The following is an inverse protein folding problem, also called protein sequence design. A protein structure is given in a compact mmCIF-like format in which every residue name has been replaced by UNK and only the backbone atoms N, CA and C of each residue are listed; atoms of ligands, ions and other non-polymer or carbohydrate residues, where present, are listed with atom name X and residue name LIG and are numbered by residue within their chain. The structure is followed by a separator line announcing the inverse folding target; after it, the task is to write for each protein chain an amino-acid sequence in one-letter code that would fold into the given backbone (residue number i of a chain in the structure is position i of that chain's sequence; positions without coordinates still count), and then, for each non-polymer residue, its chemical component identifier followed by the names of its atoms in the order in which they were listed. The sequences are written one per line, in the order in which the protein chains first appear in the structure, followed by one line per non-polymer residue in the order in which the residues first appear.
data_IF_277838376010
#
_entry.id   IF_277838376010
#
_cell.length_a   1.000
_cell.length_b   1.000
_cell.length_c   1.000
_cell.angle_alpha   90.00
_cell.angle_beta   90.00
_cell.angle_gamma   90.00
#
_symmetry.space_group_name_H-M   'P 1'
#
loop_
_entity.id
_entity.type
_entity.pdbx_description
1 polymer ?
#
# COMPACT_ATOMS: atom_id res chain seq x y z
N UNK A 1 19.33 -3.25 -32.99
CA UNK A 1 18.98 -4.58 -32.97
C UNK A 1 19.70 -5.42 -32.60
N UNK A 2 20.06 -4.92 -30.86
CA UNK A 2 20.76 -6.44 -29.85
C UNK A 2 20.25 -6.80 -28.66
N UNK A 3 19.79 -8.40 -28.67
CA UNK A 3 19.07 -9.22 -27.89
C UNK A 3 20.31 -8.58 -26.79
N UNK A 4 19.50 -8.23 -25.35
CA UNK A 4 19.45 -8.40 -24.04
C UNK A 4 20.22 -9.59 -23.67
N UNK A 5 20.96 -10.01 -22.94
CA UNK A 5 21.07 -11.16 -22.04
C UNK A 5 19.96 -11.79 -21.74
N UNK A 6 19.62 -13.19 -22.28
CA UNK A 6 18.32 -14.24 -21.93
C UNK A 6 18.79 -14.30 -20.92
N UNK A 7 18.42 -14.05 -19.61
CA UNK A 7 18.47 -14.76 -18.25
C UNK A 7 17.72 -16.35 -18.54
N UNK A 8 18.66 -16.94 -17.85
CA UNK A 8 18.00 -18.47 -17.84
C UNK A 8 16.38 -18.24 -17.32
N UNK A 9 14.90 -19.03 -17.52
CA UNK A 9 14.21 -19.15 -17.00
C UNK A 9 13.94 -19.50 -15.55
N UNK A 10 14.84 -20.34 -15.26
CA UNK A 10 15.39 -20.63 -14.27
C UNK A 10 15.87 -19.45 -13.15
N UNK A 11 16.33 -18.40 -13.22
CA UNK A 11 16.97 -17.72 -12.67
C UNK A 11 16.08 -16.61 -12.07
N UNK A 12 15.16 -16.15 -13.24
CA UNK A 12 13.68 -15.68 -12.86
C UNK A 12 12.72 -16.25 -12.07
N UNK A 13 12.51 -17.57 -11.73
CA UNK A 13 11.75 -18.60 -11.35
C UNK A 13 12.49 -18.79 -9.99
N UNK A 14 13.59 -18.80 -9.42
CA UNK A 14 13.66 -18.36 -8.18
C UNK A 14 13.85 -17.31 -7.68
N UNK A 15 14.37 -15.88 -8.18
CA UNK A 15 14.58 -14.44 -7.71
C UNK A 15 12.57 -14.32 -7.46
N UNK A 16 11.81 -15.25 -7.97
CA UNK A 16 10.55 -14.67 -8.05
C UNK A 16 10.02 -15.13 -6.79
N UNK A 17 10.12 -16.44 -7.01
CA UNK A 17 10.18 -17.59 -5.42
C UNK A 17 11.02 -16.66 -4.52
N UNK A 18 11.91 -16.04 -4.16
CA UNK A 18 12.52 -14.96 -3.35
C UNK A 18 11.76 -14.62 -3.07
N UNK A 19 11.01 -13.61 -3.84
CA UNK A 19 10.76 -12.28 -3.59
C UNK A 19 9.10 -12.76 -2.75
N UNK A 20 8.65 -13.87 -3.39
CA UNK A 20 7.19 -14.29 -2.77
C UNK A 20 7.79 -14.72 -0.78
N UNK A 21 8.22 -15.47 -1.15
CA UNK A 21 8.95 -15.90 0.33
C UNK A 21 9.14 -14.35 1.57
N UNK A 22 9.65 -13.41 0.82
CA UNK A 22 10.17 -12.32 1.48
C UNK A 22 8.53 -11.85 1.65
N UNK A 23 7.49 -11.62 1.13
CA UNK A 23 6.17 -11.20 1.22
C UNK A 23 5.51 -12.15 2.25
N UNK A 24 5.56 -13.17 1.77
CA UNK A 24 4.48 -14.39 2.49
C UNK A 24 5.18 -13.90 4.42
N UNK A 25 6.70 -13.82 4.36
CA UNK A 25 7.37 -13.90 5.74
C UNK A 25 6.92 -12.19 6.29
N UNK A 26 6.68 -11.49 5.43
CA UNK A 26 6.71 -10.20 5.37
C UNK A 26 4.88 -10.12 6.27
N UNK A 27 4.39 -10.59 5.48
CA UNK A 27 2.68 -10.50 5.64
C UNK A 27 2.67 -11.19 7.05
N UNK A 28 2.98 -12.44 7.35
CA UNK A 28 3.16 -12.95 8.57
C UNK A 28 3.28 -12.11 9.71
N UNK A 29 4.53 -11.57 9.77
CA UNK A 29 5.20 -10.58 10.53
C UNK A 29 4.24 -9.43 11.21
N UNK A 30 4.04 -8.94 9.94
CA UNK A 30 2.90 -7.90 9.81
C UNK A 30 1.54 -8.16 10.88
N UNK A 31 0.60 -9.02 10.45
CA UNK A 31 -0.25 -10.04 11.28
C UNK A 31 0.40 -10.23 12.71
N UNK A 32 1.63 -11.07 13.28
CA UNK A 32 1.73 -10.79 14.13
C UNK A 32 1.73 -9.84 15.22
N UNK A 33 2.65 -8.74 14.46
CA UNK A 33 2.40 -7.19 15.18
C UNK A 33 1.14 -6.59 15.24
N UNK A 34 0.20 -7.35 14.48
CA UNK A 34 -1.08 -6.28 15.11
C UNK A 34 -2.04 -7.61 15.77
N UNK A 35 -1.63 -8.67 15.98
CA UNK A 35 -2.47 -9.61 16.77
C UNK A 35 -1.68 -8.84 17.97
N UNK A 36 -0.38 -8.49 18.49
CA UNK A 36 0.28 -8.14 19.40
C UNK A 36 0.29 -6.82 20.32
N UNK A 37 -0.38 -5.24 19.00
CA UNK A 37 -0.85 -4.70 19.31
C UNK A 37 -2.43 -4.63 20.05
N UNK A 38 -3.30 -4.99 19.43
CA UNK A 38 -4.51 -5.41 19.76
C UNK A 38 -4.62 -6.10 21.46
N UNK A 39 -3.63 -7.41 21.40
CA UNK A 39 -3.67 -7.76 22.50
C UNK A 39 -2.99 -6.88 23.81
N UNK A 40 -2.10 -6.18 23.36
CA UNK A 40 -1.41 -5.55 24.44
C UNK A 40 -2.06 -4.20 24.73
N UNK A 41 -2.58 -3.59 23.29
CA UNK A 41 -3.47 -2.22 24.09
C UNK A 41 -5.01 -2.62 25.18
N UNK A 42 -5.55 -4.18 25.09
CA UNK A 42 -6.39 -4.17 25.53
C UNK A 42 -5.96 -5.09 26.60
N UNK A 43 -5.29 -4.66 27.53
CA UNK A 43 -4.71 -5.57 28.44
C UNK A 43 -4.25 -4.93 29.63
N UNK A 44 -3.90 -5.11 30.80
CA UNK A 44 -3.83 -4.33 31.61
C UNK A 44 -2.65 -3.78 32.14
N UNK A 45 -1.97 -4.10 31.33
CA UNK A 45 -0.36 -3.32 30.59
C UNK A 45 -0.75 -2.23 29.71
N UNK A 46 -1.95 -1.87 29.34
CA UNK A 46 -1.81 -1.19 28.03
C UNK A 46 -1.30 0.56 27.92
N UNK A 47 -0.95 0.69 29.27
CA UNK A 47 -0.87 2.30 29.56
C UNK A 47 1.17 1.69 29.12
N UNK A 48 1.47 1.33 29.36
CA UNK A 48 3.15 0.58 29.22
C UNK A 48 3.26 1.25 27.65
N UNK A 49 1.96 0.10 26.77
CA UNK A 49 1.76 0.51 25.69
C UNK A 49 1.80 1.63 24.93
N UNK A 50 0.91 3.04 25.42
CA UNK A 50 0.81 4.28 25.65
C UNK A 50 1.30 4.89 25.66
N UNK A 51 2.53 4.31 26.92
CA UNK A 51 3.64 5.57 27.14
C UNK A 51 4.61 5.17 26.10
N UNK A 52 4.74 3.98 25.65
CA UNK A 52 6.02 3.73 24.81
C UNK A 52 5.62 4.46 23.48
N UNK A 53 4.23 4.20 22.87
CA UNK A 53 3.44 4.98 21.21
C UNK A 53 3.76 6.79 21.46
N UNK A 54 3.65 6.93 22.79
CA UNK A 54 3.45 8.51 22.89
C UNK A 54 4.59 9.21 23.60
N UNK A 55 5.80 8.32 23.46
CA UNK A 55 7.31 9.24 24.11
C UNK A 55 7.74 9.78 22.95
N UNK A 56 7.69 10.97 23.54
CA UNK A 56 8.66 12.26 21.95
C UNK A 56 9.82 11.67 21.96
N UNK A 57 10.61 11.79 20.92
CA UNK A 57 11.66 11.75 20.69
C UNK A 57 11.94 12.63 19.06
N UNK A 58 13.37 12.94 19.14
CA UNK A 58 13.84 14.18 17.90
C UNK A 58 14.18 15.70 18.43
N UNK A 59 14.90 16.28 17.26
CA UNK A 59 15.33 17.48 17.55
C UNK A 59 14.41 19.03 17.38
N UNK A 60 13.76 19.48 18.58
CA UNK A 60 12.55 20.30 18.46
C UNK A 60 12.96 21.81 16.70
N UNK A 61 14.30 21.76 17.30
CA UNK A 61 14.70 22.81 16.06
C UNK A 61 14.32 22.78 14.57
N UNK A 62 13.77 21.04 14.31
CA UNK A 62 13.60 20.95 12.96
C UNK A 62 12.31 20.33 13.19
N UNK A 63 11.27 21.04 14.11
CA UNK A 63 10.28 20.32 14.07
C UNK A 63 9.76 18.77 13.71
N UNK A 64 10.93 18.22 14.62
CA UNK A 64 10.96 16.24 14.17
C UNK A 64 10.83 16.11 16.06
N UNK A 65 10.27 16.94 16.58
CA UNK A 65 10.15 15.94 18.14
C UNK A 65 8.66 15.57 18.31
N UNK A 66 8.91 13.79 17.79
CA UNK A 66 7.72 13.38 17.05
C UNK A 66 7.53 12.05 18.22
N UNK A 67 6.01 11.69 17.89
CA UNK A 67 5.98 10.50 19.15
C UNK A 67 6.56 9.33 18.62
N UNK A 68 7.15 7.79 19.18
CA UNK A 68 7.47 6.83 18.33
C UNK A 68 5.92 6.47 17.37
N UNK A 69 4.78 6.71 17.89
CA UNK A 69 3.75 6.13 16.91
C UNK A 69 3.99 7.13 15.25
N UNK A 70 4.38 8.66 15.64
CA UNK A 70 4.69 9.49 14.61
C UNK A 70 5.74 9.02 13.67
N UNK A 71 6.94 8.64 14.87
CA UNK A 71 8.19 7.69 13.73
C UNK A 71 7.70 7.03 13.05
N UNK A 72 6.98 5.80 13.53
CA UNK A 72 6.48 4.74 12.54
C UNK A 72 5.43 5.49 11.36
N UNK A 73 4.88 6.31 11.59
CA UNK A 73 3.76 6.92 10.56
C UNK A 73 4.39 7.55 9.55
N UNK A 74 5.84 8.45 9.96
CA UNK A 74 5.91 9.28 9.21
C UNK A 74 7.37 8.98 8.30
N UNK A 75 8.20 8.52 9.48
CA UNK A 75 9.67 7.81 8.96
C UNK A 75 9.54 6.86 8.62
N UNK A 76 9.03 5.57 9.17
CA UNK A 76 9.17 4.31 8.69
C UNK A 76 8.22 3.79 7.05
N UNK A 77 7.19 4.26 7.19
CA UNK A 77 6.27 3.90 6.81
C UNK A 77 6.86 5.05 4.89
N UNK A 78 7.82 6.38 5.19
CA UNK A 78 8.40 6.84 4.18
C UNK A 78 9.28 5.96 3.25
N UNK A 79 9.97 5.08 4.27
CA UNK A 79 10.85 3.71 3.73
C UNK A 79 10.26 2.88 2.79
N UNK A 80 8.80 1.77 3.17
CA UNK A 80 7.77 1.61 2.72
C UNK A 80 7.52 2.05 1.35
N UNK A 81 7.38 3.30 1.31
CA UNK A 81 6.64 3.98 0.28
C UNK A 81 8.22 4.23 -0.71
N UNK A 82 8.99 4.57 -0.28
CA UNK A 82 10.14 4.31 -1.14
C UNK A 82 10.04 3.66 -1.93
N UNK A 83 10.12 2.29 -1.00
CA UNK A 83 10.12 0.81 -2.00
C UNK A 83 9.16 0.65 -2.86
N UNK A 84 8.21 0.93 -2.72
CA UNK A 84 6.59 1.21 -3.47
C UNK A 84 7.09 2.27 -4.21
N UNK A 85 7.54 3.16 -4.48
CA UNK A 85 7.91 4.33 -5.66
C UNK A 85 8.95 3.68 -6.54
N UNK A 86 9.69 2.63 -6.19
CA UNK A 86 10.95 1.89 -6.59
C UNK A 86 10.26 1.02 -7.63
N UNK A 87 9.31 0.31 -6.87
CA UNK A 87 8.37 -1.02 -7.36
C UNK A 87 7.67 -0.23 -9.08
N UNK A 88 6.77 0.78 -8.30
CA UNK A 88 6.05 1.79 -9.46
C UNK A 88 6.65 2.20 -10.68
N UNK A 89 8.04 2.78 -10.50
CA UNK A 89 8.77 3.27 -11.64
C UNK A 89 9.47 1.88 -12.22
N UNK A 90 9.03 0.90 -11.72
CA UNK A 90 9.77 -0.68 -12.10
C UNK A 90 8.71 -0.83 -13.36
N UNK A 91 7.00 -0.69 -12.84
CA UNK A 91 6.27 -1.73 -13.77
C UNK A 91 5.67 -0.23 -14.53
N UNK A 92 5.76 0.76 -14.67
CA UNK A 92 5.70 1.65 -15.18
C UNK A 92 6.69 1.48 -16.61
N UNK A 93 7.77 1.45 -15.92
CA UNK A 93 9.00 1.74 -17.32
C UNK A 93 9.52 0.32 -17.96
N UNK A 94 9.11 -0.71 -17.21
CA UNK A 94 10.35 -2.34 -17.98
C UNK A 94 8.95 -3.06 -17.58
N UNK A 95 7.75 -2.92 -16.67
CA UNK A 95 7.43 -4.10 -16.39
C UNK A 95 5.81 -4.49 -17.33
N UNK A 96 5.22 -4.48 -16.65
CA UNK A 96 3.58 -5.02 -17.49
C UNK A 96 3.03 -3.86 -17.63
N UNK A 97 2.97 -2.75 -17.01
CA UNK A 97 1.86 -1.58 -16.97
C UNK A 97 2.76 -0.77 -17.98
N UNK A 98 4.00 -1.44 -18.51
CA UNK A 98 5.13 -0.32 -19.36
C UNK A 98 4.36 -0.95 -21.04
N UNK A 99 3.40 -1.50 -21.00
CA UNK A 99 2.61 -2.36 -21.92
C UNK A 99 1.06 -1.62 -22.22
N UNK A 100 0.60 -1.13 -23.13
CA UNK A 100 -0.77 -0.64 -23.21
C UNK A 100 -1.89 -1.36 -22.99
N UNK A 101 -1.74 -2.55 -24.06
CA UNK A 101 -2.75 -3.42 -23.89
C UNK A 101 -2.94 -4.29 -22.47
N UNK A 102 -1.74 -4.47 -21.94
CA UNK A 102 -1.42 -5.36 -20.54
C UNK A 102 -2.20 -4.36 -19.68
N UNK A 103 -1.70 -3.45 -19.90
CA UNK A 103 -2.02 -2.57 -18.63
C UNK A 103 -3.66 -1.53 -17.96
N UNK A 104 -4.23 -2.02 -19.67
CA UNK A 104 -5.51 -1.07 -19.42
C UNK A 104 -6.62 -2.12 -18.72
N UNK A 105 -6.49 -3.45 -18.27
CA UNK A 105 -7.40 -3.92 -17.32
C UNK A 105 -7.34 -3.88 -15.95
N UNK A 106 -5.91 -3.76 -15.39
CA UNK A 106 -5.52 -3.25 -13.83
C UNK A 106 -6.00 -2.12 -14.01
N UNK A 107 -5.09 -0.97 -14.51
CA UNK A 107 -5.47 -0.01 -14.50
C UNK A 107 -6.99 0.35 -14.41
N UNK A 108 -7.72 0.13 -15.12
CA UNK A 108 -9.34 0.18 -15.37
C UNK A 108 -9.83 -0.43 -13.96
N UNK A 109 -9.67 -1.95 -13.78
CA UNK A 109 -9.75 -2.36 -12.14
C UNK A 109 -9.49 -1.54 -10.87
N UNK A 110 -8.56 -0.91 -11.13
CA UNK A 110 -8.12 -0.16 -9.98
C UNK A 110 -8.44 1.06 -9.53
N UNK A 111 -8.37 1.94 -10.75
CA UNK A 111 -9.61 3.49 -10.88
C UNK A 111 -11.40 2.95 -10.07
N UNK A 112 -11.78 1.81 -10.69
CA UNK A 112 -13.37 1.18 -10.21
C UNK A 112 -13.04 1.04 -8.84
N UNK A 113 -11.74 0.29 -8.37
CA UNK A 113 -11.54 -0.17 -6.94
C UNK A 113 -10.99 1.00 -6.37
N UNK A 114 -11.09 2.39 -6.48
CA UNK A 114 -10.75 3.87 -5.78
C UNK A 114 -12.14 4.45 -5.54
N UNK A 115 -12.70 4.31 -7.00
CA UNK A 115 -13.94 5.39 -7.15
C UNK A 115 -15.32 4.72 -6.94
N UNK A 116 -15.39 3.26 -6.44
CA UNK A 116 -17.01 2.93 -5.96
C UNK A 116 -16.77 2.87 -4.84
N UNK A 117 -15.16 2.46 -3.85
CA UNK A 117 -15.99 2.39 -2.55
C UNK A 117 -15.54 3.76 -1.68
N UNK A 118 -15.35 5.15 -2.48
CA UNK A 118 -15.47 6.08 -2.27
C UNK A 118 -16.88 6.29 -2.42
N UNK A 119 -17.37 6.45 -3.79
CA UNK A 119 -18.72 6.82 -3.59
C UNK A 119 -19.68 5.67 -2.67
N UNK A 120 -19.42 4.68 -2.62
CA UNK A 120 -20.14 3.66 -1.43
C UNK A 120 -19.83 4.52 -0.05
N UNK A 121 -18.95 5.04 0.20
CA UNK A 121 -18.91 5.32 1.37
C UNK A 121 -19.46 6.78 1.63
N UNK A 122 -19.41 7.46 0.91
CA UNK A 122 -19.97 8.94 0.70
C UNK A 122 -21.56 8.51 1.11
N UNK A 123 -22.35 7.51 0.58
CA UNK A 123 -23.95 7.25 0.22
C UNK A 123 -24.21 6.87 1.51
N UNK A 124 -23.36 5.87 2.16
CA UNK A 124 -23.24 4.90 3.63
C UNK A 124 -23.49 6.03 4.70
N UNK A 125 -22.28 6.53 4.75
CA UNK A 125 -21.68 8.07 5.51
C UNK A 125 -22.55 9.33 5.30
N UNK A 126 -23.86 9.08 4.33
CA UNK A 126 -24.08 10.95 4.24
C UNK A 126 -25.11 11.28 5.35
N UNK A 127 -24.19 12.82 5.03
CA UNK A 127 -24.44 13.29 7.01
C UNK A 127 -23.62 13.15 8.23
N UNK A 128 -22.55 12.17 8.03
CA UNK A 128 -21.94 12.10 9.10
C UNK A 128 -21.02 12.66 9.09
N UNK A 129 -20.46 13.18 10.51
CA UNK A 129 -19.35 14.57 10.66
C UNK A 129 -18.09 13.54 10.79
N UNK A 130 -17.11 14.21 9.58
CA UNK A 130 -15.91 13.32 9.40
C UNK A 130 -15.95 12.65 8.16
N UNK A 131 -16.98 12.79 7.21
CA UNK A 131 -17.44 12.09 6.35
C UNK A 131 -16.26 12.36 4.79
N UNK A 132 -16.49 13.98 4.75
CA UNK A 132 -15.77 14.49 3.91
C UNK A 132 -14.09 14.19 3.97
N UNK A 133 -13.62 13.71 4.82
CA UNK A 133 -12.29 13.24 4.54
C UNK A 133 -12.38 11.69 4.83
N UNK A 134 -13.01 10.98 5.75
CA UNK A 134 -13.38 9.54 5.37
C UNK A 134 -13.55 8.98 4.59
N UNK A 135 -13.89 9.03 3.64
CA UNK A 135 -14.08 8.33 1.90
C UNK A 135 -12.90 7.99 1.83
N UNK A 136 -11.84 8.69 1.82
CA UNK A 136 -11.11 8.24 1.15
C UNK A 136 -10.15 6.82 1.72
N UNK A 137 -10.48 6.64 3.21
CA UNK A 137 -10.17 5.19 4.25
C UNK A 137 -10.25 3.98 3.15
N UNK A 138 -11.57 3.61 2.25
CA UNK A 138 -11.73 2.51 1.76
C UNK A 138 -10.82 2.76 0.21
N UNK A 139 -10.47 3.83 0.18
CA UNK A 139 -10.16 3.49 -1.51
C UNK A 139 -8.73 2.87 -1.62
N UNK A 140 -7.67 2.92 -0.25
CA UNK A 140 -6.23 1.70 -0.73
C UNK A 140 -6.70 0.40 -0.30
N UNK A 141 -5.74 -0.23 -0.70
CA UNK A 141 -5.84 -1.58 -0.82
C UNK A 141 -4.39 -1.81 0.13
N UNK A 142 -4.23 -2.84 1.00
CA UNK A 142 -3.00 -3.59 1.27
C UNK A 142 -2.26 -4.61 0.46
N UNK A 143 -0.97 -4.39 -0.83
CA UNK A 143 -0.28 -5.30 -1.34
C UNK A 143 0.15 -6.34 -0.39
N UNK A 144 0.68 -5.60 0.42
CA UNK A 144 1.70 -6.72 1.29
C UNK A 144 0.83 -7.88 1.87
N UNK A 145 -0.24 -7.33 2.49
CA UNK A 145 -1.13 -8.27 3.11
C UNK A 145 -1.72 -9.28 1.91
N UNK A 146 -2.66 -9.00 0.74
CA UNK A 146 -3.04 -9.05 -0.55
C UNK A 146 -2.42 -10.28 -0.86
N UNK A 147 -1.14 -9.87 -1.45
CA UNK A 147 -0.22 -11.47 -1.95
C UNK A 147 0.43 -12.44 -1.13
N UNK A 148 0.40 -11.92 0.47
CA UNK A 148 0.70 -13.17 1.13
C UNK A 148 -0.35 -13.98 1.56
N UNK A 149 -1.57 -13.61 1.22
CA UNK A 149 -3.13 -14.17 1.69
C UNK A 149 -2.95 -15.28 0.30
N UNK A 150 -2.84 -14.36 -0.60
CA UNK A 150 -2.64 -15.23 -1.80
C UNK A 150 -1.50 -16.11 -2.94
N UNK A 151 -0.35 -15.91 -2.02
CA UNK A 151 1.11 -16.68 -1.41
C UNK A 151 0.43 -18.03 -1.10
N UNK A 152 -0.06 -17.96 -0.34
CA UNK A 152 -0.68 -19.22 1.23
C UNK A 152 -2.35 -19.92 0.06
N UNK A 153 -2.92 -19.63 -0.60
CA UNK A 153 -3.94 -20.07 -0.51
C UNK A 153 -4.27 -20.52 -2.24
N UNK A 154 -3.77 -19.72 -3.11
CA UNK A 154 -3.43 -19.91 -4.97
C UNK A 154 -2.58 -20.54 -4.95
N UNK A 155 -1.89 -21.50 -4.72
CA UNK A 155 -0.65 -22.32 -5.68
C UNK A 155 -0.86 -22.67 -6.87
N UNK A 156 -1.85 -22.64 -7.55
CA UNK A 156 -2.42 -23.46 -8.50
C UNK A 156 -2.56 -22.39 -9.47
N UNK A 157 -3.15 -21.54 -9.18
CA UNK A 157 -3.65 -20.24 -10.06
C UNK A 157 -2.79 -20.11 -11.32
N UNK A 158 -3.19 -19.33 -12.28
CA UNK A 158 -2.08 -19.05 -13.24
C UNK A 158 -0.97 -17.99 -12.98
N UNK A 159 0.20 -18.06 -13.36
CA UNK A 159 1.32 -16.88 -12.91
C UNK A 159 0.51 -15.29 -12.96
N UNK A 160 -0.52 -15.40 -14.12
CA UNK A 160 -1.30 -14.24 -14.69
C UNK A 160 -2.18 -13.44 -13.82
N UNK A 161 -2.51 -14.45 -12.51
CA UNK A 161 -3.21 -13.88 -11.67
C UNK A 161 -2.51 -13.05 -10.71
N UNK A 162 -1.04 -13.35 -10.50
CA UNK A 162 -0.40 -12.15 -9.49
C UNK A 162 0.01 -11.37 -9.87
N UNK A 163 0.02 -11.32 -11.67
CA UNK A 163 0.77 -10.20 -12.23
C UNK A 163 -0.68 -9.34 -11.94
N UNK A 164 -1.84 -9.66 -12.47
CA UNK A 164 -3.27 -9.07 -12.23
C UNK A 164 -3.22 -7.89 -10.99
N UNK A 165 -3.02 -9.06 -9.91
CA UNK A 165 -3.26 -8.45 -8.57
C UNK A 165 -2.12 -7.59 -8.17
N UNK A 166 -0.86 -7.71 -8.39
CA UNK A 166 0.15 -6.92 -8.39
C UNK A 166 0.23 -5.36 -9.20
N UNK A 167 -0.15 -5.36 -10.62
CA UNK A 167 -0.41 -4.56 -11.26
C UNK A 167 -1.53 -3.60 -10.66
N UNK A 168 -2.95 -4.11 -10.86
CA UNK A 168 -3.90 -3.42 -10.04
C UNK A 168 -3.59 -2.78 -8.43
N UNK A 169 -2.62 -3.01 -7.76
CA UNK A 169 -2.14 -2.80 -6.25
C UNK A 169 -1.27 -1.99 -6.64
N UNK A 170 -0.36 -1.49 -7.41
CA UNK A 170 0.82 -0.49 -7.65
C UNK A 170 -0.04 0.46 -8.28
N UNK A 171 -0.92 0.57 -9.39
CA UNK A 171 -1.83 1.51 -9.32
C UNK A 171 -3.01 1.84 -8.52
N UNK A 172 -3.47 1.17 -7.65
CA UNK A 172 -4.20 1.26 -6.37
C UNK A 172 -3.70 2.49 -5.53
N UNK A 173 -2.24 1.80 -5.05
CA UNK A 173 -1.13 2.83 -4.22
C UNK A 173 -0.88 4.03 -4.83
N UNK A 174 -0.58 4.21 -6.12
CA UNK A 174 -0.70 5.65 -6.39
C UNK A 174 -1.86 6.47 -6.35
N UNK A 175 -2.84 6.07 -6.82
CA UNK A 175 -4.24 6.77 -6.67
C UNK A 175 -4.25 7.19 -4.98
N UNK A 176 -4.37 6.15 -3.88
CA UNK A 176 -4.44 6.25 -2.72
C UNK A 176 -2.91 7.45 -2.13
N UNK A 177 -1.94 7.72 -3.05
CA UNK A 177 -0.76 8.56 -2.46
C UNK A 177 -1.14 10.09 -3.14
N UNK A 178 -1.89 10.00 -4.23
CA UNK A 178 -2.27 11.16 -5.05
C UNK A 178 -3.76 11.37 -4.00
N UNK A 179 -4.61 10.95 -3.58
CA UNK A 179 -5.96 11.38 -2.29
C UNK A 179 -4.99 11.63 -1.06
N UNK A 180 -3.89 11.54 -0.78
CA UNK A 180 -3.40 11.70 0.85
C UNK A 180 -2.43 12.49 0.36
N UNK A 181 -2.17 13.13 -0.50
CA UNK A 181 -1.24 14.34 -1.11
C UNK A 181 -1.99 15.41 -1.25
N UNK A 182 -3.44 15.36 -2.03
CA UNK A 182 -4.43 16.42 -2.72
C UNK A 182 -5.20 16.70 -1.37
N UNK A 183 -6.15 15.45 -0.19
CA UNK A 183 -6.77 15.80 0.68
C UNK A 183 -6.20 16.42 1.86
N UNK A 184 -5.23 15.32 2.38
CA UNK A 184 -4.52 15.63 3.33
C UNK A 184 -2.93 16.84 3.41
N UNK A 185 -3.07 17.56 2.78
CA UNK A 185 -1.55 18.70 3.16
C UNK A 185 -2.60 19.67 4.12
N UNK A 186 -2.03 20.01 5.33
CA UNK A 186 -2.49 21.01 5.93
C UNK A 186 -2.35 22.91 5.58
N UNK A 187 -1.01 23.09 6.72
CA UNK A 187 -0.99 24.75 6.25
C UNK A 187 0.58 24.01 5.22
N UNK A 188 0.46 24.99 4.10
CA UNK A 188 1.57 24.53 3.16
C UNK A 188 2.40 25.81 3.45
N UNK A 189 3.63 25.40 3.79
CA UNK A 189 4.79 26.26 3.41
C UNK A 189 5.64 26.34 2.20
N UNK A 190 5.21 27.43 1.49
CA UNK A 190 5.67 27.56 0.68
C UNK A 190 7.76 27.45 0.16
N UNK A 191 8.54 27.83 1.18
CA UNK A 191 9.63 27.93 1.80
C UNK A 191 10.16 26.32 1.39
N UNK A 192 9.98 25.67 2.76
CA UNK A 192 9.63 24.70 2.89
C UNK A 192 9.57 23.68 1.52
N UNK A 193 8.17 23.93 0.75
CA UNK A 193 8.21 23.15 0.04
C UNK A 193 8.78 23.56 -1.59
N UNK A 194 9.75 24.76 -1.82
CA UNK A 194 10.75 24.99 -2.29
C UNK A 194 12.12 24.21 -2.12
N UNK A 195 12.75 24.04 -1.09
CA UNK A 195 13.68 23.54 -0.86
C UNK A 195 13.29 21.61 -0.94
N UNK A 196 12.23 20.81 -1.07
CA UNK A 196 11.64 20.01 -1.24
C UNK A 196 11.57 20.16 -2.57
N UNK A 197 11.07 20.88 -3.83
CA UNK A 197 11.75 20.42 -5.17
C UNK A 197 12.75 21.13 -5.34
N UNK A 198 13.51 21.39 -4.79
CA UNK A 198 15.24 21.75 -5.71
C UNK A 198 15.73 20.39 -4.80
N UNK A 199 15.78 19.91 -4.05
CA UNK A 199 16.15 18.51 -3.16
C UNK A 199 15.76 17.56 -3.96
N UNK A 200 14.69 17.48 -5.10
CA UNK A 200 13.82 16.32 -5.76
C UNK A 200 14.75 16.74 -7.18
N UNK A 201 14.87 17.92 -7.37
CA UNK A 201 15.47 18.45 -8.69
C UNK A 201 16.97 17.72 -8.65
N UNK A 202 17.35 18.39 -7.98
CA UNK A 202 18.95 17.47 -7.59
C UNK A 202 19.71 15.98 -7.49
N UNK A 203 18.18 15.46 -7.00
CA UNK A 203 18.00 14.27 -7.21
C UNK A 203 17.83 13.09 -8.28
N UNK A 204 16.92 13.96 -9.11
CA UNK A 204 16.77 13.71 -10.42
C UNK A 204 18.15 13.93 -11.37
N UNK A 205 18.88 14.94 -10.95
CA UNK A 205 19.66 15.31 -11.73
C UNK A 205 21.09 14.62 -11.38
N UNK A 206 21.23 14.04 -10.27
CA UNK A 206 22.07 13.35 -9.89
C UNK A 206 22.09 11.65 -10.07
N UNK A 207 20.64 11.22 -10.47
CA UNK A 207 20.26 10.30 -10.94
C UNK A 207 20.73 10.25 -12.37
N UNK A 208 20.67 11.27 -13.30
CA UNK A 208 21.05 11.74 -14.81
C UNK A 208 22.43 11.73 -14.49
N UNK A 209 22.75 12.48 -13.75
CA UNK A 209 24.54 12.22 -13.92
C UNK A 209 24.99 10.93 -13.79
N UNK A 210 24.26 10.02 -13.21
CA UNK A 210 24.58 8.63 -12.83
C UNK A 210 26.11 8.61 -11.54
N UNK A 211 25.59 9.56 -10.77
CA UNK A 211 26.45 9.70 -9.49
C UNK A 211 25.86 7.81 -8.50
N UNK A 212 26.67 7.29 -8.11
CA UNK A 212 26.65 6.07 -7.16
C UNK A 212 26.74 6.28 -6.01
N UNK A 213 27.11 7.24 -5.21
CA UNK A 213 27.52 7.58 -4.05
C UNK A 213 26.23 7.41 -2.51
N UNK A 214 25.86 6.62 -1.87
CA UNK A 214 24.89 6.48 -0.78
C UNK A 214 25.23 7.56 -0.07
N UNK A 215 26.87 7.77 0.03
CA UNK A 215 26.48 9.02 1.33
C UNK A 215 26.21 10.58 0.49
N UNK A 216 25.72 10.82 -0.99
CA UNK A 216 25.13 11.91 -1.35
C UNK A 216 23.37 11.37 -1.25
N UNK A 217 23.28 10.37 -1.84
CA UNK A 217 21.84 10.04 -1.68
C UNK A 217 20.91 10.26 -0.28
N UNK A 218 21.96 9.38 0.73
CA UNK A 218 21.25 9.06 1.71
C UNK A 218 20.63 10.90 2.78
N UNK A 219 21.58 11.25 2.60
CA UNK A 219 21.65 12.92 3.53
C UNK A 219 20.64 13.85 2.35
N UNK A 220 20.93 13.34 1.10
CA UNK A 220 19.26 14.39 0.12
C UNK A 220 18.01 13.79 0.47
N UNK A 221 17.96 12.45 0.82
CA UNK A 221 16.36 12.08 1.24
C UNK A 221 16.17 12.56 2.25
N UNK A 222 16.95 11.84 3.16
CA UNK A 222 16.47 13.07 4.74
C UNK A 222 16.36 13.98 4.81
N UNK A 223 16.92 14.88 3.48
CA UNK A 223 17.04 17.16 3.63
C UNK A 223 15.70 16.26 2.85
N UNK A 224 14.75 16.00 1.87
CA UNK A 224 14.20 15.82 0.95
C UNK A 224 12.92 15.58 2.06
N UNK A 225 12.80 14.85 2.65
CA UNK A 225 11.88 14.57 4.00
C UNK A 225 11.73 15.59 4.93
N UNK A 226 12.74 15.83 5.56
CA UNK A 226 12.46 16.75 6.53
C UNK A 226 11.91 17.96 5.65
N UNK A 227 11.88 18.70 4.41
CA UNK A 227 11.61 19.66 3.79
C UNK A 227 10.20 19.43 3.48
N UNK A 228 9.87 18.54 3.16
CA UNK A 228 8.16 17.75 3.01
C UNK A 228 7.46 17.99 4.17
N UNK A 229 7.73 17.34 5.05
CA UNK A 229 7.29 17.09 5.93
C UNK A 229 7.14 18.68 6.69
N UNK A 230 8.18 19.69 6.49
CA UNK A 230 8.02 20.88 6.78
C UNK A 230 6.80 21.84 5.89
N UNK A 231 6.95 21.67 5.05
CA UNK A 231 5.97 21.90 3.93
C UNK A 231 4.62 21.70 4.28
N UNK A 232 4.19 21.18 5.07
CA UNK A 232 2.88 20.75 5.50
C UNK A 232 2.26 19.24 4.58
N UNK A 233 2.93 18.73 4.15
CA UNK A 233 2.74 17.85 2.96
C UNK A 233 2.91 16.40 3.73
N UNK A 234 2.17 15.54 3.80
CA UNK A 234 2.58 14.11 4.29
C UNK A 234 3.78 13.47 3.93
N UNK A 235 5.05 13.17 4.60
CA UNK A 235 6.36 13.10 4.66
C UNK A 235 6.53 11.93 3.89
N UNK A 236 5.42 10.27 3.90
CA UNK A 236 5.44 9.78 3.09
C UNK A 236 5.85 9.69 0.86
N UNK A 237 5.03 10.88 0.92
CA UNK A 237 4.94 11.20 0.04
C UNK A 237 6.82 11.82 -0.55
N UNK A 238 7.52 12.06 0.00
CA UNK A 238 9.08 12.28 -0.32
C UNK A 238 9.37 10.98 -0.77
N UNK A 239 9.49 9.48 -0.26
CA UNK A 239 9.81 7.99 -0.33
C UNK A 239 9.15 8.04 -1.80
N UNK A 240 7.79 7.91 -1.94
CA UNK A 240 7.39 7.68 -3.23
C UNK A 240 8.12 8.45 -4.63
N UNK A 241 8.14 10.34 -4.07
CA UNK A 241 8.74 11.18 -5.31
C UNK A 241 9.95 10.60 -5.12
N UNK A 242 11.00 10.20 -4.16
CA UNK A 242 12.17 9.83 -4.71
C UNK A 242 12.94 8.54 -5.44
N UNK A 243 11.48 7.27 -5.13
CA UNK A 243 11.51 6.40 -5.53
C UNK A 243 11.04 5.93 -7.16
N UNK A 244 10.26 7.39 -7.49
CA UNK A 244 9.83 7.37 -8.89
C UNK A 244 10.52 8.25 -9.45
N UNK A 245 12.06 9.03 -9.20
CA UNK A 245 13.20 9.31 -9.55
C UNK A 245 14.06 8.49 -10.19
N UNK A 246 14.11 7.66 -8.95
CA UNK A 246 15.22 6.50 -9.22
C UNK A 246 15.66 5.93 -10.74
N UNK A 247 16.72 5.31 -11.16
CA UNK A 247 16.53 5.36 -12.75
C UNK A 247 16.40 3.32 -12.52
N UNK A 248 15.59 3.36 -13.43
CA UNK A 248 15.08 1.91 -13.28
C UNK A 248 15.84 1.20 -15.01
N UNK A 249 16.64 1.58 -15.26
CA UNK A 249 17.35 0.96 -16.46
C UNK A 249 19.10 0.96 -15.89
N UNK A 250 19.27 -0.06 -16.47
CA UNK A 250 20.83 -0.70 -16.25
C UNK A 250 21.42 0.20 -17.42
N UNK A 251 22.63 0.33 -16.82
CA UNK A 251 23.87 0.91 -18.17
C UNK A 251 24.69 -0.37 -18.29
N UNK A 252 25.56 -0.17 -19.31
CA UNK A 252 26.85 -0.61 -19.92
C UNK A 252 27.43 -1.40 -18.23
N UNK A 253 27.98 -1.97 -18.15
CA UNK A 253 28.72 -2.87 -17.31
C UNK A 253 27.80 -3.19 -15.82
N UNK A 254 26.56 -2.30 -15.74
CA UNK A 254 25.79 -2.57 -14.70
C UNK A 254 24.77 -3.86 -14.96
N UNK A 255 25.12 -4.61 -13.51
CA UNK A 255 24.33 -6.01 -13.83
C UNK A 255 22.71 -6.02 -13.18
N UNK A 256 22.57 -4.84 -12.65
CA UNK A 256 21.08 -4.16 -12.37
C UNK A 256 20.99 -2.56 -11.96
N UNK A 257 20.00 -2.30 -12.70
CA UNK A 257 19.40 -1.17 -12.61
C UNK A 257 19.43 -0.27 -10.99
N UNK A 258 19.67 0.78 -10.99
CA UNK A 258 19.55 1.36 -9.39
C UNK A 258 18.27 0.63 -8.19
N UNK A 259 17.39 1.41 -9.14
CA UNK A 259 16.06 1.05 -8.70
C UNK A 259 16.04 -0.62 -8.24
N UNK A 260 16.21 -1.78 -9.18
CA UNK A 260 15.93 -2.98 -8.80
C UNK A 260 16.82 -3.25 -7.35
N UNK A 261 17.74 -2.56 -7.66
CA UNK A 261 19.48 -2.88 -6.67
C UNK A 261 18.62 -2.30 -5.15
N UNK A 262 18.02 -1.13 -5.11
CA UNK A 262 17.72 -0.51 -4.04
C UNK A 262 16.37 -1.51 -3.45
N UNK A 263 15.37 -1.43 -4.37
CA UNK A 263 14.25 -2.46 -4.09
C UNK A 263 14.75 -3.83 -3.51
N UNK A 264 15.21 -4.84 -4.26
CA UNK A 264 15.92 -5.85 -3.25
C UNK A 264 16.58 -6.06 -1.85
N UNK A 265 17.36 -4.91 -1.68
CA UNK A 265 17.98 -4.48 -0.66
C UNK A 265 16.87 -3.99 0.21
N UNK A 266 15.94 -3.15 0.06
CA UNK A 266 14.98 -2.67 0.88
C UNK A 266 13.94 -3.25 1.45
N UNK A 267 13.34 -4.11 0.35
CA UNK A 267 12.41 -4.80 0.57
C UNK A 267 12.02 -5.56 1.81
N UNK A 268 13.39 -6.18 2.08
CA UNK A 268 12.86 -7.04 3.63
C UNK A 268 12.95 -6.39 4.28
N UNK A 269 13.44 -4.69 4.90
CA UNK A 269 13.41 -4.04 6.08
C UNK A 269 12.25 -3.28 6.32
N UNK A 270 12.06 -3.18 4.78
CA UNK A 270 10.23 -2.24 4.58
C UNK A 270 9.36 -3.38 5.32
N UNK A 271 9.03 -4.62 4.81
CA UNK A 271 8.07 -6.00 4.98
C UNK A 271 8.49 -6.54 6.27
N UNK A 272 9.72 -6.66 6.88
CA UNK A 272 9.96 -7.19 8.51
C UNK A 272 10.03 -6.14 9.41
N UNK A 273 10.39 -5.15 9.23
CA UNK A 273 10.67 -3.67 10.16
C UNK A 273 9.33 -2.96 10.10
N UNK A 274 9.48 -1.99 9.07
CA UNK A 274 8.56 -0.94 8.84
C UNK A 274 7.37 -0.77 9.33
N UNK A 275 6.98 -1.97 8.25
CA UNK A 275 5.47 -2.19 7.93
C UNK A 275 4.42 -2.77 9.38
N UNK A 276 5.51 -4.08 9.85
CA UNK A 276 4.99 -3.96 10.88
C UNK A 276 5.17 -3.27 12.34
N UNK A 277 6.01 -2.67 12.52
CA UNK A 277 6.10 -1.68 13.65
C UNK A 277 4.99 -0.26 13.36
N UNK A 278 5.20 0.31 12.06
CA UNK A 278 4.24 0.56 11.97
C UNK A 278 2.28 0.01 12.70
N UNK A 279 1.90 -1.38 11.69
CA UNK A 279 1.41 -1.47 12.35
C UNK A 279 1.03 -1.90 13.61
N UNK A 280 1.84 -2.38 14.61
CA UNK A 280 1.84 -2.20 15.94
C UNK A 280 1.61 -1.19 16.70
N UNK A 281 2.01 0.25 16.43
CA UNK A 281 1.36 1.39 16.63
C UNK A 281 0.23 2.17 16.00
N UNK A 282 0.20 1.46 15.17
CA UNK A 282 -1.61 2.51 13.88
C UNK A 282 -2.40 1.31 14.79
N UNK A 283 -2.51 -0.12 14.81
CA UNK A 283 -3.47 -1.00 14.70
C UNK A 283 -3.83 -1.40 16.40
N UNK A 284 -3.13 0.01 17.61
CA UNK A 284 -3.60 -0.76 19.16
C UNK A 284 -4.31 0.11 19.20
N UNK A 285 -5.87 -0.22 19.22
CA UNK A 285 -6.53 0.42 19.37
C UNK A 285 -7.49 -0.13 20.43
N UNK A 286 -8.32 0.42 21.41
CA UNK A 286 -9.16 0.23 22.27
C UNK A 286 -10.80 -1.01 21.76
N UNK A 287 -10.98 -2.22 22.12
CA UNK A 287 -11.95 -3.15 21.24
C UNK A 287 -12.62 -3.55 22.47
N UNK A 288 -13.36 -2.60 22.80
CA UNK A 288 -15.12 -3.57 23.51
C UNK A 288 -16.10 -3.57 22.60
N UNK A 289 -17.04 -4.27 23.69
CA UNK A 289 -18.39 -4.36 23.13
C UNK A 289 -19.39 -3.23 22.74
N UNK A 290 -19.13 -2.85 23.01
CA UNK A 290 -19.99 -0.96 22.49
C UNK A 290 -19.32 -0.57 21.30
N UNK A 291 -17.88 -0.19 21.37
CA UNK A 291 -16.84 -0.10 20.45
C UNK A 291 -17.25 -0.84 18.96
N UNK A 292 -17.16 -1.72 19.31
CA UNK A 292 -17.86 -3.35 17.83
C UNK A 292 -18.80 -3.09 17.47
N UNK A 293 -20.22 -3.00 18.25
CA UNK A 293 -21.50 -2.57 18.28
C UNK A 293 -21.87 -1.14 17.19
N UNK A 294 -21.05 -0.24 17.69
CA UNK A 294 -20.65 1.01 17.28
C UNK A 294 -20.38 0.94 15.49
N UNK A 295 -19.76 0.09 15.21
CA UNK A 295 -19.00 -0.20 13.79
C UNK A 295 -20.25 -0.28 12.77
N UNK A 296 -20.81 -1.16 13.03
CA UNK A 296 -22.24 -1.57 13.12
C UNK A 296 -24.02 -0.53 12.70
N UNK A 297 -23.66 0.31 14.04
CA UNK A 297 -24.40 1.29 14.11
C UNK A 297 -24.47 2.65 13.68
N UNK A 298 -23.16 3.10 13.60
CA UNK A 298 -22.88 4.44 13.24
C UNK A 298 -22.33 4.63 11.76
N UNK A 299 -22.98 5.54 11.09
CA UNK A 299 -22.88 5.76 9.79
C UNK A 299 -21.23 5.98 9.59
N UNK A 300 -20.30 6.33 9.77
CA UNK A 300 -18.77 6.55 9.63
C UNK A 300 -18.34 5.06 8.91
N UNK A 301 -17.92 4.22 10.55
CA UNK A 301 -17.25 2.86 10.27
C UNK A 301 -18.00 2.23 9.38
N UNK A 302 -19.31 2.33 9.49
CA UNK A 302 -20.36 1.45 8.32
C UNK A 302 -20.14 1.93 7.09
N UNK A 303 -20.05 3.33 6.63
CA UNK A 303 -19.46 3.62 5.66
C UNK A 303 -17.93 3.32 4.98
N UNK A 304 -17.24 3.21 5.96
CA UNK A 304 -15.52 2.36 5.85
C UNK A 304 -15.73 0.85 5.33
N UNK A 305 -16.75 0.09 6.03
CA UNK A 305 -16.75 -1.14 6.64
C UNK A 305 -17.45 -1.69 4.64
N UNK A 306 -18.43 -0.87 4.65
CA UNK A 306 -19.34 -1.06 2.95
C UNK A 306 -17.94 -1.00 2.21
N UNK A 307 -17.33 0.33 2.36
CA UNK A 307 -16.74 0.76 0.88
C UNK A 307 -15.47 -0.34 1.12
N UNK A 308 -14.97 -1.00 2.53
CA UNK A 308 -14.06 -1.99 1.93
C UNK A 308 -13.95 -3.10 1.32
N UNK A 309 -15.45 -3.63 2.35
CA UNK A 309 -15.88 -4.88 1.44
C UNK A 309 -16.58 -5.05 0.18
N UNK A 310 -17.93 -4.68 0.16
CA UNK A 310 -18.29 -4.03 -1.14
C UNK A 310 -18.19 -3.24 -1.96
N UNK A 311 -17.37 -2.12 -1.69
CA UNK A 311 -16.99 -1.16 -2.65
C UNK A 311 -15.95 -1.64 -3.38
N UNK A 312 -15.33 -2.47 -3.13
CA UNK A 312 -13.73 -2.64 -3.32
C UNK A 312 -13.94 -3.77 -4.63
N UNK A 313 -14.94 -4.84 -3.89
CA UNK A 313 -15.21 -5.83 -4.78
C UNK A 313 -15.86 -5.53 -6.03
N UNK A 314 -17.27 -4.70 -5.70
CA UNK A 314 -17.71 -4.10 -6.81
C UNK A 314 -17.38 -3.62 -7.77
N UNK A 315 -16.18 -2.29 -6.98
CA UNK A 315 -15.78 -1.44 -8.11
C UNK A 315 -14.32 -2.38 -9.10
N UNK A 316 -13.48 -3.00 -8.68
CA UNK A 316 -12.54 -4.14 -9.28
C UNK A 316 -13.31 -4.79 -9.78
N UNK A 317 -14.18 -5.92 -9.47
CA UNK A 317 -14.94 -6.84 -10.61
C UNK A 317 -15.53 -6.05 -11.51
N UNK A 318 -16.36 -5.25 -11.48
CA UNK A 318 -17.26 -4.48 -12.12
C UNK A 318 -16.53 -3.94 -13.35
N UNK A 319 -15.65 -3.25 -12.93
CA UNK A 319 -14.57 -2.26 -14.07
C UNK A 319 -14.01 -2.96 -14.65
N UNK A 320 -13.47 -4.15 -14.04
CA UNK A 320 -13.22 -5.15 -15.08
C UNK A 320 -14.11 -6.04 -16.25
N UNK A 321 -15.15 -6.41 -15.56
CA UNK A 321 -16.24 -6.53 -16.32
C UNK A 321 -16.81 -5.70 -17.78
N UNK A 322 -17.24 -5.03 -17.17
CA UNK A 322 -17.27 -3.19 -18.06
C UNK A 322 -15.67 -3.11 -18.78
N UNK A 323 -14.76 -2.95 -18.73
CA UNK A 323 -13.53 -3.01 -19.82
C UNK A 323 -13.67 -4.12 -20.12
N UNK A 324 -13.68 -5.15 -19.84
CA UNK A 324 -13.49 -6.50 -21.44
C UNK A 324 -14.89 -6.59 -22.12
N UNK A 325 -16.25 -6.43 -21.32
CA UNK A 325 -17.54 -6.37 -21.83
C UNK A 325 -17.51 -5.04 -23.26
N UNK A 326 -16.62 -3.73 -23.49
CA UNK A 326 -16.55 -3.08 -24.25
C UNK A 326 -15.48 -2.81 -24.79
N UNK A 327 -14.83 -4.00 -24.79
CA UNK A 327 -13.50 -4.54 -25.91
C UNK A 327 -12.64 -3.57 -25.65
N UNK A 328 -12.18 -3.00 -24.18
CA UNK A 328 -11.38 -2.05 -23.86
C UNK A 328 -9.99 -2.72 -23.25
N UNK A 329 -9.94 -3.72 -23.01
CA UNK A 329 -9.25 -4.54 -22.29
C UNK A 329 -9.21 -6.40 -22.86
N UNK A 330 -8.61 -7.07 -22.67
CA UNK A 330 -8.65 -8.43 -22.76
C UNK A 330 -8.70 -9.31 -21.13
N UNK A 331 -9.04 -9.98 -21.04
CA UNK A 331 -9.18 -11.14 -19.92
C UNK A 331 -7.39 -11.75 -19.85
N UNK A 332 -6.81 -11.88 -18.69
CA UNK A 332 -5.72 -12.32 -18.67
C UNK A 332 -5.57 -13.70 -19.01
N UNK A 333 -4.59 -14.62 -19.51
CA UNK A 333 -4.70 -15.80 -19.84
C UNK A 333 -4.74 -16.82 -18.73
N UNK A 334 -6.00 -18.02 -19.10
CA UNK A 334 -5.84 -18.85 -17.91
C UNK A 334 -6.67 -18.52 -17.13
N UNK A 335 -7.29 -17.29 -16.77
CA UNK A 335 -7.74 -16.39 -16.03
C UNK A 335 -9.61 -16.91 -16.00
N UNK A 336 -10.69 -17.30 -14.91
CA UNK A 336 -12.25 -17.01 -15.72
C UNK A 336 -12.47 -16.01 -14.75
N UNK A 337 -13.57 -15.25 -14.87
CA UNK A 337 -14.22 -14.52 -14.20
C UNK A 337 -14.32 -14.68 -12.72
N UNK A 338 -14.35 -15.90 -12.26
CA UNK A 338 -14.32 -16.44 -10.77
C UNK A 338 -13.16 -15.76 -10.42
N UNK A 339 -11.97 -15.85 -10.93
CA UNK A 339 -10.87 -16.10 -10.45
C UNK A 339 -10.57 -14.68 -10.16
N UNK A 340 -10.76 -13.62 -10.76
CA UNK A 340 -11.35 -12.08 -10.86
C UNK A 340 -11.51 -12.14 -9.90
N UNK A 341 -13.59 -12.37 -9.82
CA UNK A 341 -13.81 -11.91 -8.48
C UNK A 341 -13.07 -12.35 -7.17
N UNK A 342 -12.53 -13.45 -7.39
CA UNK A 342 -11.79 -13.87 -5.78
C UNK A 342 -10.64 -12.79 -5.79
N UNK A 343 -9.92 -12.04 -6.70
CA UNK A 343 -9.12 -11.03 -6.62
C UNK A 343 -9.60 -10.39 -5.74
N UNK A 344 -10.53 -9.68 -6.28
CA UNK A 344 -11.00 -8.21 -6.40
C UNK A 344 -11.54 -8.57 -4.67
N UNK A 345 -12.00 -9.64 -4.60
CA UNK A 345 -12.31 -9.91 -2.92
C UNK A 345 -10.61 -9.29 -2.02
N UNK A 346 -10.07 -9.62 -2.49
CA UNK A 346 -8.78 -9.25 -1.75
C UNK A 346 -8.30 -8.33 -1.71
N UNK A 347 -8.49 -7.30 -2.74
CA UNK A 347 -8.37 -6.00 -3.10
C UNK A 347 -9.29 -4.90 -1.78
N UNK A 348 -10.21 -6.02 -1.14
CA UNK A 348 -10.98 -5.48 -0.02
C UNK A 348 -10.19 -5.13 1.23
N UNK A 349 -9.07 -5.51 1.30
CA UNK A 349 -7.70 -5.49 2.54
C UNK A 349 -7.32 -4.13 2.41
N UNK A 350 -7.64 -3.52 3.21
CA UNK A 350 -7.15 -2.26 3.32
C UNK A 350 -5.89 -1.63 4.18
N UNK A 351 -6.40 -2.60 5.29
CA UNK A 351 -5.37 -2.60 6.47
C UNK A 351 -4.30 -1.34 6.53
N UNK A 352 -2.68 -1.77 6.08
CA UNK A 352 -2.07 -0.47 6.27
C UNK A 352 -2.33 0.68 6.27
N UNK A 353 -2.81 0.83 4.90
CA UNK A 353 -2.68 2.20 4.00
C UNK A 353 -3.93 2.49 4.39
N UNK A 354 -5.49 1.73 4.71
CA UNK A 354 -6.67 2.72 5.31
C UNK A 354 -6.38 2.79 6.85
N UNK A 355 -5.09 2.28 7.66
CA UNK A 355 -5.38 2.78 9.05
C UNK A 355 -4.42 3.87 8.77
N UNK A 356 -3.24 3.81 8.08
CA UNK A 356 -2.77 5.51 7.64
C UNK A 356 -3.79 6.81 7.39
N UNK A 357 -4.57 5.84 6.64
CA UNK A 357 -5.20 7.54 6.22
C UNK A 357 -6.76 7.50 7.54
N UNK A 358 -7.42 6.69 8.18
CA UNK A 358 -7.92 7.02 9.12
C UNK A 358 -6.84 8.04 9.93
N UNK A 359 -5.86 7.48 10.13
CA UNK A 359 -5.40 8.66 11.31
C UNK A 359 -4.94 10.12 10.56
N UNK A 360 -5.19 10.44 9.33
CA UNK A 360 -4.85 11.28 8.70
C UNK A 360 -6.44 11.90 8.19
N UNK A 361 -7.34 11.57 8.23
CA UNK A 361 -8.79 11.83 7.84
C UNK A 361 -9.58 12.20 9.16
N UNK A 362 -9.65 11.80 10.75
CA UNK A 362 -10.04 11.64 11.62
C UNK A 362 -9.57 11.94 12.59
N UNK A 363 -10.26 12.80 13.61
CA UNK A 363 -9.69 12.91 15.57
C UNK A 363 -10.35 12.19 16.53
N UNK A 364 -9.86 12.39 17.23
CA UNK A 364 -10.74 11.76 18.77
C UNK A 364 -11.18 10.38 18.56
N UNK A 365 -11.88 9.99 18.89
CA UNK A 365 -13.14 8.45 18.79
C UNK A 365 -13.34 7.83 17.83
N UNK A 366 -13.36 8.95 17.06
CA UNK A 366 -14.11 8.79 14.95
C UNK A 366 -12.82 8.09 14.45
N UNK A 367 -11.28 8.26 15.04
CA UNK A 367 -10.32 7.71 14.47
C UNK A 367 -10.14 5.97 15.33
N UNK A 368 -10.49 5.68 16.31
CA UNK A 368 -10.42 4.42 16.74
C UNK A 368 -11.84 3.37 16.28
N UNK A 369 -13.22 4.05 16.02
CA UNK A 369 -13.87 3.43 15.27
C UNK A 369 -13.43 3.11 14.40
N UNK A 370 -12.98 3.85 13.28
CA UNK A 370 -12.50 3.25 11.52
C UNK A 370 -11.56 2.38 11.53
N UNK A 371 -10.99 2.96 12.60
CA UNK A 371 -9.70 1.68 12.62
C UNK A 371 -10.20 0.35 12.60
N UNK A 372 -11.15 0.20 13.89
CA UNK A 372 -11.88 -1.17 14.32
C UNK A 372 -12.40 -1.28 12.89
N UNK A 373 -13.75 -0.05 11.90
CA UNK A 373 -13.95 -1.12 10.74
C UNK A 373 -12.83 -1.17 9.55
N UNK A 374 -11.51 -0.86 9.57
CA UNK A 374 -10.88 -1.21 8.85
C UNK A 374 -10.26 -2.20 8.76
N UNK A 375 -10.20 -2.87 10.17
CA UNK A 375 -9.39 -4.30 10.85
C UNK A 375 -10.33 -4.94 10.60
N UNK A 376 -11.51 -5.04 11.16
CA UNK A 376 -12.84 -5.97 10.41
C UNK A 376 -13.21 -6.21 8.98
N UNK A 377 -12.83 -5.13 7.76
CA UNK A 377 -13.49 -5.55 6.91
C UNK A 377 -12.08 -5.86 6.32
N UNK A 378 -10.91 -5.65 6.88
CA UNK A 378 -9.55 -6.50 6.23
C UNK A 378 -9.51 -8.35 6.64
N UNK A 379 -9.87 -8.60 7.78
CA UNK A 379 -10.12 -9.87 8.26
C UNK A 379 -11.34 -10.43 6.97
N UNK A 380 -12.66 -9.92 7.29
CA UNK A 380 -13.70 -10.62 6.07
C UNK A 380 -12.98 -10.54 4.85
N UNK A 381 -12.57 -9.71 4.32
CA UNK A 381 -11.97 -9.83 2.47
C UNK A 381 -11.46 -10.75 2.58
N UNK A 382 -10.39 -10.92 3.60
CA UNK A 382 -8.96 -11.71 3.47
C UNK A 382 -9.56 -13.29 3.93
N UNK A 383 -10.40 -13.43 4.91
CA UNK A 383 -10.95 -14.65 4.76
C UNK A 383 -12.36 -15.16 3.70
N UNK A 384 -12.75 -14.52 3.18
CA UNK A 384 -13.52 -14.42 2.04
C UNK A 384 -12.83 -14.31 0.53
N UNK A 385 -11.93 -14.12 0.46
CA UNK A 385 -10.69 -13.42 -0.61
C UNK A 385 -10.09 -15.46 -0.36
N UNK A 386 -9.49 -15.70 0.42
CA UNK A 386 -8.85 -16.76 0.70
C UNK A 386 -9.45 -18.21 0.69
N UNK A 387 -11.03 -18.21 1.35
CA UNK A 387 -11.50 -19.25 0.76
C UNK A 387 -12.05 -19.04 -0.83
N UNK A 388 -12.48 -18.42 -1.42
CA UNK A 388 -12.71 -18.29 -2.70
C UNK A 388 -11.52 -18.89 -3.27
N UNK A 389 -10.59 -18.48 -3.30
CA UNK A 389 -9.33 -18.78 -3.83
C UNK A 389 -8.47 -20.27 -3.38
N UNK A 390 -8.76 -20.34 -2.04
CA UNK A 390 -8.61 -22.23 -2.04
C UNK A 390 -9.51 -22.85 -3.06
N UNK A 391 -10.82 -22.33 -3.02
CA UNK A 391 -11.74 -23.19 -4.13
C UNK A 391 -11.31 -22.98 -5.04
N UNK A 392 -10.67 -21.90 -5.99
CA UNK A 392 -10.23 -21.87 -7.79
C UNK A 392 -9.45 -22.63 -7.74
N UNK A 393 -8.21 -22.16 -6.63
CA UNK A 393 -7.00 -23.46 -6.76
C UNK A 393 -7.05 -24.73 -6.69
N UNK A 394 -8.06 -25.18 -6.12
CA UNK A 394 -8.54 -26.75 -6.53
C UNK A 394 -9.25 -26.94 -7.62
N UNK A 395 -9.84 -26.07 -8.55
CA UNK A 395 -10.99 -26.21 -9.66
C UNK A 395 -9.08 -26.36 -10.95
N UNK A 396 -8.60 -25.56 -10.13
CA UNK A 396 -7.48 -25.01 -11.66
C UNK A 396 -6.51 -26.53 -11.09
N UNK A 397 -6.37 -27.23 -10.21
CA UNK A 397 -5.74 -28.31 -9.91
C UNK A 397 -6.13 -29.72 -10.68
N UNK A 398 -7.50 -29.33 -10.87
CA UNK A 398 -8.20 -31.05 -12.09
C UNK A 398 -8.19 -30.50 -13.14
N UNK A 399 -8.03 -29.16 -13.62
CA UNK A 399 -8.24 -29.18 -15.08
C UNK A 399 -6.40 -29.24 -16.10
N UNK A 400 -5.78 -29.20 -14.66
CA UNK A 400 -3.91 -29.75 -15.49
C UNK A 400 -4.01 -30.88 -15.38
#
# INVERSE_FOLDING_TARGET
MTSGPNRPAKAVVADFARYLRTETTGGMILLGATALALLWANSPIEDIYRAIRDFELGPEFLHLNLTIGDWAKDGLLALFFFVAGLELKRELVVGELSRFKQAILPVVAAIGGMVVPALIALAVGWGAPGIERAWAIPVATDIAFALGVLALTASNLPSSARVFLLSLAVVDDLGAILVIAILFTAKFDLVAAGVAVVALALYAYLQHRRVRSAWIYVPLAVVTWVAVHSAGVHATIAGVALGLLTRVRADEGEEHAPAIRLEHRLQPWSAAVAVPLFALFAAGITVNADSLGAVFTTALPLAVLAGLVGGKFVGIFGASLLAVKFKLAEKPRGMGWRDIGALSMLGGVGFTVSLLIADLALDGEDVELAKTAVLIASAVASLAGAALLMHRSRVHAQED
#
